data_IF_284728688698
#
_entry.id   IF_284728688698
#
_cell.length_a   1.000
_cell.length_b   1.000
_cell.length_c   1.000
_cell.angle_alpha   90.00
_cell.angle_beta   90.00
_cell.angle_gamma   90.00
#
_symmetry.space_group_name_H-M   'P 1'
#
loop_
_entity.id
_entity.type
_entity.pdbx_description
1 polymer ?
#
# COMPACT_ATOMS: atom_id res chain seq x y z
N UNK A 1 -21.79 -17.34 13.80
CA UNK A 1 -21.91 -18.14 12.35
C UNK A 1 -20.50 -18.70 12.66
N UNK A 2 -20.28 -20.05 12.10
CA UNK A 2 -19.44 -20.55 11.56
C UNK A 2 -19.17 -20.00 10.22
N UNK A 3 -17.69 -20.00 10.07
CA UNK A 3 -17.58 -19.13 8.83
C UNK A 3 -17.40 -17.61 8.90
N UNK A 4 -17.79 -16.59 9.86
CA UNK A 4 -17.80 -15.59 10.45
C UNK A 4 -15.84 -14.90 10.16
N UNK A 5 -15.95 -15.21 8.75
CA UNK A 5 -14.72 -14.31 8.54
C UNK A 5 -14.81 -12.41 9.07
N UNK A 6 -13.49 -11.87 10.19
CA UNK A 6 -13.68 -10.70 10.40
C UNK A 6 -12.28 -10.40 9.95
N UNK A 7 -12.29 -8.89 10.01
CA UNK A 7 -11.55 -7.86 9.31
C UNK A 7 -10.12 -8.47 9.45
N UNK A 8 -9.71 -8.74 10.97
CA UNK A 8 -8.66 -9.57 11.95
C UNK A 8 -8.05 -10.82 11.07
N UNK A 9 -9.18 -11.43 10.41
CA UNK A 9 -8.52 -12.79 9.78
C UNK A 9 -8.46 -12.10 8.64
N UNK A 10 -8.50 -11.43 7.78
CA UNK A 10 -8.50 -10.57 7.07
C UNK A 10 -6.76 -10.37 6.77
N UNK A 11 -6.41 -9.56 7.26
CA UNK A 11 -5.24 -9.22 7.75
C UNK A 11 -4.70 -10.13 8.05
N UNK A 12 -4.68 -10.94 9.14
CA UNK A 12 -4.06 -12.06 9.11
C UNK A 12 -3.02 -13.33 8.09
N UNK A 13 -4.44 -13.10 7.16
CA UNK A 13 -4.57 -14.05 6.07
C UNK A 13 -3.33 -13.22 5.29
N UNK A 14 -3.69 -11.89 4.71
CA UNK A 14 -3.09 -11.02 3.76
C UNK A 14 -1.49 -11.17 4.71
N UNK A 15 -1.04 -10.88 5.34
CA UNK A 15 0.33 -11.03 6.12
C UNK A 15 0.48 -12.38 5.95
N UNK A 16 0.07 -13.32 6.47
CA UNK A 16 0.88 -14.47 6.31
C UNK A 16 1.03 -14.72 4.50
N UNK A 17 0.34 -14.41 3.57
CA UNK A 17 0.75 -14.48 2.20
C UNK A 17 2.21 -13.76 1.88
N UNK A 18 2.39 -12.37 2.43
CA UNK A 18 3.15 -11.42 2.24
C UNK A 18 4.28 -12.34 2.55
N UNK A 19 4.20 -12.80 4.18
CA UNK A 19 5.26 -13.51 4.63
C UNK A 19 5.84 -14.86 4.24
N UNK A 20 5.19 -15.42 3.23
CA UNK A 20 5.64 -16.42 2.41
C UNK A 20 6.19 -16.24 1.48
N UNK A 21 5.98 -15.42 0.59
CA UNK A 21 6.26 -14.71 -0.86
C UNK A 21 4.99 -14.81 -1.43
N UNK A 22 3.83 -15.49 -1.45
CA UNK A 22 2.79 -15.85 -1.75
C UNK A 22 2.00 -14.46 -2.75
N UNK A 23 2.15 -13.08 -2.01
CA UNK A 23 1.77 -11.87 -2.02
C UNK A 23 2.91 -10.81 -2.15
N UNK A 24 3.33 -10.36 -3.14
CA UNK A 24 4.57 -9.49 -3.66
C UNK A 24 4.06 -8.02 -3.38
N UNK A 25 4.35 -7.24 -2.33
CA UNK A 25 3.52 -5.66 -2.44
C UNK A 25 4.86 -5.14 -2.85
N UNK A 26 6.40 -5.31 -2.73
CA UNK A 26 7.42 -4.50 -2.95
C UNK A 26 7.37 -4.00 -4.13
N UNK A 27 6.90 -4.98 -5.65
CA UNK A 27 6.48 -4.02 -7.08
C UNK A 27 5.63 -3.01 -6.90
N UNK A 28 4.54 -2.55 -6.00
CA UNK A 28 3.41 -1.98 -6.05
C UNK A 28 4.09 -0.46 -5.52
N UNK A 29 5.48 -0.51 -5.00
CA UNK A 29 6.27 0.72 -4.59
C UNK A 29 6.76 1.22 -5.76
N UNK A 30 6.31 2.52 -6.42
CA UNK A 30 6.88 3.45 -7.33
C UNK A 30 7.53 4.30 -6.71
N UNK A 31 7.80 4.52 -6.01
CA UNK A 31 8.05 5.72 -5.28
C UNK A 31 8.39 6.08 -3.65
N UNK A 32 9.48 6.12 -3.25
CA UNK A 32 9.35 6.22 -1.70
C UNK A 32 10.15 7.85 -1.27
N UNK A 33 9.04 8.89 -1.05
CA UNK A 33 9.24 10.10 -0.86
C UNK A 33 9.40 10.70 0.90
N UNK A 34 9.61 11.89 1.06
CA UNK A 34 9.77 12.20 2.32
C UNK A 34 8.58 13.47 2.56
N UNK A 35 7.65 13.25 3.39
CA UNK A 35 6.28 13.17 4.24
C UNK A 35 6.35 14.81 3.85
N UNK A 36 7.38 15.85 3.64
CA UNK A 36 6.88 17.20 3.50
C UNK A 36 6.68 17.40 2.04
N UNK A 37 6.85 15.97 1.01
CA UNK A 37 6.33 16.06 -0.43
C UNK A 37 4.76 15.50 -0.60
N UNK A 38 4.41 15.23 0.35
CA UNK A 38 2.60 14.98 0.34
C UNK A 38 2.10 15.96 -0.47
N UNK A 39 1.87 17.38 -0.30
CA UNK A 39 1.40 17.90 -0.97
C UNK A 39 1.39 17.86 -2.35
N UNK A 40 2.52 17.33 -2.86
CA UNK A 40 3.12 17.70 -4.40
C UNK A 40 2.24 15.95 -5.11
N UNK A 41 2.44 14.86 -3.78
CA UNK A 41 2.04 13.31 -4.35
C UNK A 41 0.46 13.68 -4.35
N UNK A 42 -0.67 14.41 -3.22
CA UNK A 42 -1.63 15.02 -3.76
C UNK A 42 -2.51 14.88 -4.87
N UNK A 43 -1.31 16.28 -5.18
CA UNK A 43 -1.69 16.91 -6.68
C UNK A 43 -1.52 16.17 -7.86
N UNK A 44 -0.22 15.24 -7.65
CA UNK A 44 0.03 14.14 -8.77
C UNK A 44 -1.17 13.11 -8.90
N UNK A 45 -1.86 12.73 -8.00
CA UNK A 45 -2.89 11.47 -7.52
C UNK A 45 -4.23 12.14 -8.13
N UNK A 46 -4.11 13.63 -8.28
CA UNK A 46 -5.29 14.35 -8.77
C UNK A 46 -5.47 14.57 -10.05
N UNK A 47 -4.05 14.79 -10.31
CA UNK A 47 -4.20 15.92 -11.96
C UNK A 47 -3.70 14.75 -12.71
N UNK A 48 -2.60 13.59 -12.43
CA UNK A 48 -2.12 13.09 -13.57
C UNK A 48 -3.28 12.02 -14.30
N UNK A 49 -3.69 11.86 -15.06
CA UNK A 49 -4.39 10.74 -15.60
C UNK A 49 -3.64 9.23 -15.44
N UNK A 50 -2.40 9.17 -15.36
CA UNK A 50 -1.87 7.73 -15.30
C UNK A 50 -0.53 8.00 -14.13
N UNK A 51 -0.63 8.32 -12.77
CA UNK A 51 0.20 8.56 -11.52
C UNK A 51 0.81 6.84 -11.58
N UNK A 52 2.07 7.36 -10.93
CA UNK A 52 2.53 6.38 -10.53
C UNK A 52 1.72 4.88 -9.35
N UNK A 53 1.65 3.89 -9.44
CA UNK A 53 0.57 2.95 -8.78
C UNK A 53 0.94 2.95 -7.19
N UNK A 54 2.25 3.45 -6.39
CA UNK A 54 1.92 3.61 -5.35
C UNK A 54 3.01 4.23 -4.63
N UNK A 55 3.31 4.67 -4.35
CA UNK A 55 3.64 5.83 -3.06
C UNK A 55 3.71 5.67 -1.64
N UNK A 56 5.08 6.15 -1.54
CA UNK A 56 5.32 5.25 0.38
C UNK A 56 6.19 6.19 0.49
N UNK A 57 5.28 7.25 2.04
CA UNK A 57 6.32 7.79 2.59
C UNK A 57 7.05 7.57 3.81
N UNK A 58 8.70 7.82 3.60
CA UNK A 58 9.45 7.53 4.44
C UNK A 58 9.37 8.51 5.82
N UNK A 59 9.20 7.81 7.10
CA UNK A 59 9.09 9.17 8.17
C UNK A 59 10.42 8.92 8.82
N UNK A 60 11.50 8.46 8.55
CA UNK A 60 12.91 8.34 9.41
C UNK A 60 13.14 9.97 9.29
#
# INVERSE_FOLDING_TARGET
MPGRWTEQDDYRTFLKLVAVGKMQVRPLISEIVPPEKAPEVYAQLAEDPNPPLGFVFDWR
#
